data_IF_963597500047
#
_entry.id   IF_963597500047
#
_cell.length_a   1.000
_cell.length_b   1.000
_cell.length_c   1.000
_cell.angle_alpha   90.00
_cell.angle_beta   90.00
_cell.angle_gamma   90.00
#
_symmetry.space_group_name_H-M   'P 1'
#
loop_
_entity.id
_entity.type
_entity.pdbx_description
1 polymer ?
#
# COMPACT_ATOMS: atom_id res chain seq x y z
N UNK A 1 -45.77 29.52 -80.75
CA UNK A 1 -45.61 27.92 -80.41
C UNK A 1 -45.41 27.68 -78.42
N UNK A 2 -46.64 27.39 -78.57
CA UNK A 2 -46.64 26.76 -77.45
C UNK A 2 -46.27 25.37 -76.90
N UNK A 3 -45.63 25.60 -75.70
CA UNK A 3 -45.04 24.29 -75.21
C UNK A 3 -45.55 24.27 -73.07
N UNK A 4 -46.18 23.53 -73.61
CA UNK A 4 -47.39 23.12 -72.09
C UNK A 4 -46.36 22.46 -71.45
N UNK A 5 -46.48 23.10 -70.00
CA UNK A 5 -45.56 22.37 -68.89
C UNK A 5 -46.65 21.26 -68.67
N UNK A 6 -46.17 19.96 -68.47
CA UNK A 6 -46.80 18.86 -67.30
C UNK A 6 -45.90 19.08 -66.17
N UNK A 7 -46.15 19.58 -64.92
CA UNK A 7 -45.98 19.18 -63.39
C UNK A 7 -46.27 17.70 -63.04
N UNK A 8 -45.27 17.01 -63.02
CA UNK A 8 -45.62 15.40 -62.63
C UNK A 8 -45.21 16.27 -60.88
N UNK A 9 -46.74 15.61 -60.24
CA UNK A 9 -46.70 15.71 -58.76
C UNK A 9 -46.37 14.37 -57.93
N UNK A 10 -44.67 14.49 -57.64
CA UNK A 10 -44.15 13.65 -56.77
C UNK A 10 -45.22 13.47 -55.73
N UNK A 11 -45.95 11.76 -55.53
CA UNK A 11 -46.06 11.50 -54.33
C UNK A 11 -45.25 11.05 -53.38
N UNK A 12 -44.71 12.03 -52.13
CA UNK A 12 -43.91 11.60 -51.39
C UNK A 12 -44.68 10.40 -50.08
N UNK A 13 -44.27 9.31 -50.65
CA UNK A 13 -44.78 7.96 -49.62
C UNK A 13 -43.60 8.12 -48.55
N UNK A 14 -43.99 8.48 -47.32
CA UNK A 14 -43.11 8.84 -46.15
C UNK A 14 -43.50 7.42 -45.81
N UNK A 15 -42.18 6.47 -46.01
CA UNK A 15 -42.02 5.19 -44.86
C UNK A 15 -42.18 5.85 -43.52
N UNK A 16 -43.08 5.42 -42.81
CA UNK A 16 -43.25 5.00 -41.61
C UNK A 16 -42.02 4.38 -40.96
N UNK A 17 -40.87 4.95 -40.43
CA UNK A 17 -39.57 4.23 -39.82
C UNK A 17 -40.34 3.65 -38.72
N UNK A 18 -40.05 2.34 -38.64
CA UNK A 18 -40.11 1.34 -37.78
C UNK A 18 -39.18 1.69 -36.54
N UNK A 19 -40.45 1.94 -35.23
CA UNK A 19 -39.47 2.18 -34.01
C UNK A 19 -38.73 1.21 -33.78
N UNK A 20 -37.34 1.94 -33.76
CA UNK A 20 -36.03 1.16 -32.48
C UNK A 20 -36.18 0.46 -31.87
N UNK A 21 -36.53 -0.49 -31.24
CA UNK A 21 -36.40 -1.26 -30.28
C UNK A 21 -36.05 -0.91 -29.37
N UNK A 22 -36.02 -0.10 -28.30
CA UNK A 22 -35.55 0.65 -26.42
C UNK A 22 -34.65 -0.74 -26.12
N UNK A 23 -33.14 0.58 -26.25
CA UNK A 23 -31.83 -0.51 -25.29
C UNK A 23 -32.56 -0.77 -24.46
N UNK A 24 -32.55 -1.96 -23.92
CA UNK A 24 -32.52 -2.63 -22.48
C UNK A 24 -31.83 -2.06 -21.54
N UNK A 25 -31.77 -1.19 -20.81
CA UNK A 25 -30.22 -0.99 -19.69
C UNK A 25 -29.98 -1.99 -18.92
N UNK A 26 -29.15 -1.80 -18.60
CA UNK A 26 -28.27 -3.04 -17.77
C UNK A 26 -29.39 -3.23 -16.54
N UNK A 27 -29.92 -4.54 -16.85
CA UNK A 27 -31.03 -5.16 -16.16
C UNK A 27 -30.46 -4.87 -14.64
N UNK A 28 -30.75 -3.99 -13.92
CA UNK A 28 -30.39 -4.16 -12.32
C UNK A 28 -30.52 -5.77 -11.72
N UNK A 29 -30.10 -6.77 -11.44
CA UNK A 29 -30.04 -7.83 -11.08
C UNK A 29 -30.62 -7.78 -10.06
N UNK A 30 -31.50 -7.59 -10.15
CA UNK A 30 -32.79 -7.96 -8.63
C UNK A 30 -32.55 -9.06 -7.97
N UNK A 31 -31.74 -8.93 -6.55
CA UNK A 31 -31.97 -9.86 -5.82
C UNK A 31 -32.50 -10.92 -5.52
N UNK A 32 -32.66 -12.20 -6.09
CA UNK A 32 -33.99 -12.86 -5.53
C UNK A 32 -34.12 -12.85 -4.61
N UNK A 33 -34.91 -12.53 -3.69
CA UNK A 33 -34.80 -13.38 -1.99
C UNK A 33 -34.72 -14.50 -2.60
N UNK A 34 -34.40 -15.88 -1.49
CA UNK A 34 -34.65 -16.94 -1.95
C UNK A 34 -35.96 -17.23 -1.15
N UNK A 35 -36.59 -18.46 -2.34
CA UNK A 35 -38.43 -18.45 -2.31
C UNK A 35 -38.97 -18.93 -0.73
N UNK A 36 -38.24 -19.10 -0.40
CA UNK A 36 -38.10 -19.62 1.39
C UNK A 36 -38.11 -18.11 2.38
N UNK A 37 -37.88 -17.29 1.76
CA UNK A 37 -37.58 -15.99 2.68
C UNK A 37 -38.96 -15.26 2.47
N UNK A 38 -39.62 -15.39 1.12
CA UNK A 38 -40.38 -14.65 0.47
C UNK A 38 -42.14 -15.20 1.12
N UNK A 39 -41.75 -16.66 0.86
CA UNK A 39 -42.84 -17.42 1.74
C UNK A 39 -43.03 -17.04 3.38
N UNK A 40 -42.30 -16.98 3.98
CA UNK A 40 -42.19 -16.72 5.02
C UNK A 40 -42.68 -15.45 5.30
N UNK A 41 -42.34 -14.27 4.62
CA UNK A 41 -42.52 -12.89 4.61
C UNK A 41 -44.28 -12.79 3.74
N UNK A 42 -44.89 -14.05 3.07
CA UNK A 42 -46.47 -13.51 2.74
C UNK A 42 -47.25 -14.26 3.72
N UNK A 43 -47.17 -15.74 4.83
CA UNK A 43 -47.55 -16.04 5.97
C UNK A 43 -47.72 -14.88 6.95
N UNK A 44 -47.01 -13.91 7.07
CA UNK A 44 -47.17 -13.10 8.39
C UNK A 44 -48.60 -12.22 8.48
N UNK A 45 -49.09 -11.91 6.80
CA UNK A 45 -50.01 -10.73 6.60
C UNK A 45 -51.03 -11.27 6.97
N UNK A 46 -51.40 -12.62 7.29
CA UNK A 46 -53.04 -12.85 7.81
C UNK A 46 -53.46 -13.46 9.18
N UNK A 47 -52.17 -13.18 10.25
CA UNK A 47 -52.77 -13.66 11.65
C UNK A 47 -52.79 -12.21 12.49
N UNK A 48 -54.06 -12.53 13.50
CA UNK A 48 -54.31 -11.62 14.21
C UNK A 48 -53.53 -11.09 15.56
N UNK A 49 -53.36 -10.28 15.98
CA UNK A 49 -52.41 -9.72 16.23
C UNK A 49 -51.08 -9.99 17.46
N UNK A 50 -51.34 -11.18 18.30
CA UNK A 50 -50.89 -11.55 18.95
C UNK A 50 -49.81 -12.82 18.49
N UNK A 51 -50.46 -13.64 17.28
CA UNK A 51 -49.55 -14.21 16.28
C UNK A 51 -48.52 -13.93 15.89
N UNK A 52 -49.09 -12.47 14.88
CA UNK A 52 -48.07 -12.35 14.15
C UNK A 52 -46.75 -11.81 15.10
N UNK A 53 -46.47 -11.06 16.42
CA UNK A 53 -45.66 -10.90 16.98
C UNK A 53 -45.09 -12.15 17.44
N UNK A 54 -45.71 -13.08 17.38
CA UNK A 54 -44.76 -14.06 17.92
C UNK A 54 -44.10 -14.76 16.84
N UNK A 55 -44.93 -15.10 15.28
CA UNK A 55 -44.42 -15.06 14.04
C UNK A 55 -42.84 -14.48 13.95
N UNK A 56 -42.99 -13.02 14.31
CA UNK A 56 -41.78 -11.78 14.01
C UNK A 56 -40.73 -12.00 14.85
N UNK A 57 -41.38 -12.99 16.23
CA UNK A 57 -40.09 -12.97 17.34
C UNK A 57 -38.88 -13.77 16.69
N UNK A 58 -39.81 -14.91 16.58
CA UNK A 58 -39.42 -16.81 15.95
C UNK A 58 -38.58 -16.07 14.91
N UNK A 59 -39.09 -15.30 13.77
CA UNK A 59 -37.83 -14.72 12.72
C UNK A 59 -36.74 -14.24 13.39
N UNK A 60 -37.03 -13.38 13.97
CA UNK A 60 -35.97 -12.04 14.81
C UNK A 60 -35.06 -13.01 15.07
N UNK A 61 -35.58 -14.12 16.26
CA UNK A 61 -34.31 -14.76 16.80
C UNK A 61 -33.79 -16.17 15.76
N UNK A 62 -34.54 -16.42 14.74
CA UNK A 62 -34.15 -17.34 13.69
C UNK A 62 -32.80 -16.75 12.58
N UNK A 63 -33.05 -15.71 12.55
CA UNK A 63 -32.09 -14.53 12.23
C UNK A 63 -31.20 -14.28 13.29
N UNK A 64 -31.05 -14.05 14.17
CA UNK A 64 -30.16 -13.62 15.10
C UNK A 64 -29.42 -15.32 15.12
N UNK A 65 -29.23 -16.09 15.22
CA UNK A 65 -29.06 -17.72 15.06
C UNK A 65 -28.25 -17.80 13.97
N UNK A 66 -29.09 -17.48 12.75
CA UNK A 66 -27.78 -17.44 11.59
C UNK A 66 -27.12 -16.63 11.91
N UNK A 67 -26.74 -15.59 12.07
CA UNK A 67 -25.57 -14.48 12.09
C UNK A 67 -24.63 -14.71 13.09
N UNK A 68 -25.60 -15.52 13.85
CA UNK A 68 -24.32 -16.15 14.76
C UNK A 68 -23.12 -16.99 14.85
N UNK A 69 -24.19 -18.01 13.99
CA UNK A 69 -23.47 -18.91 13.22
C UNK A 69 -22.83 -18.99 11.73
N UNK A 70 -22.92 -17.69 11.11
CA UNK A 70 -21.72 -17.17 10.28
C UNK A 70 -20.99 -16.31 10.97
N UNK A 71 -20.88 -15.77 12.11
CA UNK A 71 -19.78 -15.22 13.05
C UNK A 71 -19.06 -16.46 13.63
N UNK A 72 -19.60 -17.26 13.65
CA UNK A 72 -19.05 -18.01 14.85
C UNK A 72 -18.20 -19.20 13.55
N UNK A 73 -18.79 -19.45 12.95
CA UNK A 73 -17.85 -20.21 11.68
C UNK A 73 -16.88 -19.46 10.94
N UNK A 74 -17.34 -17.92 10.74
CA UNK A 74 -16.02 -17.04 10.26
C UNK A 74 -14.77 -16.79 10.85
N UNK A 75 -14.63 -16.87 12.40
CA UNK A 75 -14.14 -17.00 13.59
C UNK A 75 -13.36 -18.22 13.36
N UNK A 76 -13.99 -19.59 13.88
CA UNK A 76 -13.73 -20.50 13.62
C UNK A 76 -12.57 -20.85 12.87
N UNK A 77 -13.07 -20.31 11.17
CA UNK A 77 -12.32 -20.95 9.78
C UNK A 77 -11.13 -19.93 9.72
N UNK A 78 -11.40 -18.34 10.58
CA UNK A 78 -9.69 -17.56 10.50
C UNK A 78 -8.92 -18.24 11.52
N UNK A 79 -9.20 -18.99 12.46
CA UNK A 79 -7.86 -19.34 13.39
C UNK A 79 -7.94 -20.26 13.35
N UNK A 80 -8.07 -21.50 12.37
CA UNK A 80 -8.06 -22.53 11.81
C UNK A 80 -7.05 -21.91 10.75
N UNK A 81 -6.77 -20.95 9.84
CA UNK A 81 -6.18 -20.61 9.01
C UNK A 81 -5.13 -20.08 9.36
N UNK A 82 -4.77 -18.87 10.58
CA UNK A 82 -3.90 -18.54 10.94
C UNK A 82 -3.25 -19.78 11.72
N UNK A 83 -3.43 -21.13 12.38
CA UNK A 83 -2.70 -21.76 13.10
C UNK A 83 -1.85 -22.82 12.19
N UNK A 84 -2.74 -22.91 10.61
CA UNK A 84 -2.53 -23.99 9.91
C UNK A 84 -0.78 -23.75 9.42
N UNK A 85 -0.08 -24.85 9.55
CA UNK A 85 1.17 -24.67 8.37
C UNK A 85 1.07 -24.59 6.94
N UNK A 86 0.14 -24.46 6.40
CA UNK A 86 0.10 -24.03 4.90
C UNK A 86 0.43 -22.29 4.63
N UNK A 87 0.28 -21.57 5.74
CA UNK A 87 0.58 -20.24 6.07
C UNK A 87 1.98 -20.14 6.56
N UNK A 88 2.36 -20.92 6.78
CA UNK A 88 3.80 -20.88 7.55
C UNK A 88 4.94 -20.20 6.63
N UNK A 89 5.57 -18.96 6.69
CA UNK A 89 6.38 -17.92 6.42
C UNK A 89 7.78 -18.92 6.10
N UNK A 90 7.91 -19.82 4.74
CA UNK A 90 9.44 -20.26 4.40
C UNK A 90 10.33 -19.86 3.61
N UNK A 91 9.83 -18.21 3.08
CA UNK A 91 10.96 -18.00 1.99
C UNK A 91 10.75 -16.02 2.15
N UNK A 92 11.75 -15.57 2.68
CA UNK A 92 11.26 -14.15 2.94
C UNK A 92 13.20 -13.32 2.19
N UNK A 93 12.51 -12.86 1.04
CA UNK A 93 13.23 -12.32 0.10
C UNK A 93 13.54 -10.88 0.54
N UNK A 94 14.91 -10.66 0.89
CA UNK A 94 15.35 -9.36 1.58
C UNK A 94 16.19 -8.50 -0.20
N UNK A 95 15.55 -7.42 -0.77
CA UNK A 95 16.21 -6.93 -1.84
C UNK A 95 16.74 -5.79 -1.63
N UNK A 96 17.96 -4.29 -2.01
CA UNK A 96 18.44 -3.74 -1.95
C UNK A 96 19.09 -3.25 -0.69
N UNK A 97 19.41 -3.79 -0.09
CA UNK A 97 20.39 -4.23 1.47
C UNK A 97 21.71 -4.21 1.23
N UNK A 98 23.00 -3.32 1.38
CA UNK A 98 24.21 -2.84 0.71
C UNK A 98 24.72 -3.44 2.14
N UNK A 99 24.56 -2.31 3.14
CA UNK A 99 25.18 -2.43 4.50
C UNK A 99 23.97 -2.85 5.88
N UNK A 100 23.01 -3.37 5.61
CA UNK A 100 22.50 -4.36 6.56
C UNK A 100 22.13 -5.31 5.93
N UNK A 101 22.47 -6.27 7.12
CA UNK A 101 22.39 -7.88 6.58
C UNK A 101 20.99 -8.47 6.09
N UNK A 102 20.55 -9.51 5.56
CA UNK A 102 19.48 -9.88 5.69
C UNK A 102 18.90 -10.21 7.22
N UNK A 103 19.65 -11.11 8.04
CA UNK A 103 19.20 -10.98 9.30
C UNK A 103 19.27 -9.52 10.37
N UNK A 104 19.70 -9.20 10.45
CA UNK A 104 19.17 -7.86 10.95
C UNK A 104 17.81 -7.07 10.09
N UNK A 105 17.68 -7.10 8.83
CA UNK A 105 16.72 -6.71 8.11
C UNK A 105 15.53 -7.26 8.65
N UNK A 106 15.56 -8.42 8.87
CA UNK A 106 14.44 -9.72 9.64
C UNK A 106 13.83 -9.03 11.02
N UNK A 107 15.48 -8.99 11.69
CA UNK A 107 15.28 -8.80 13.20
C UNK A 107 14.97 -7.58 13.71
N UNK A 108 14.75 -6.45 12.63
CA UNK A 108 14.36 -4.80 12.98
C UNK A 108 12.72 -4.86 12.64
N UNK A 109 12.60 -5.58 11.69
CA UNK A 109 11.67 -5.60 11.31
C UNK A 109 10.44 -6.69 11.83
N UNK A 110 11.40 -7.58 12.82
CA UNK A 110 10.17 -8.07 14.04
C UNK A 110 9.89 -9.69 13.07
N UNK A 111 10.30 -10.31 12.18
CA UNK A 111 10.08 -11.09 11.01
C UNK A 111 10.92 -11.75 10.66
N UNK A 112 10.17 -13.62 11.08
CA UNK A 112 10.89 -14.40 11.37
C UNK A 112 10.45 -15.98 10.45
N UNK A 113 11.51 -16.91 9.87
CA UNK A 113 11.00 -17.88 9.26
C UNK A 113 10.27 -18.80 10.15
N UNK A 114 8.76 -19.23 9.98
CA UNK A 114 8.24 -19.68 10.72
C UNK A 114 6.72 -19.13 11.19
N UNK A 115 7.24 -17.86 11.24
CA UNK A 115 5.63 -17.00 11.43
C UNK A 115 4.43 -17.98 10.64
N UNK A 116 3.33 -17.46 10.90
CA UNK A 116 2.14 -17.65 10.45
C UNK A 116 2.00 -16.13 9.53
N UNK A 117 2.47 -16.29 7.95
CA UNK A 117 1.89 -15.04 7.00
C UNK A 117 0.60 -14.47 7.07
N UNK A 118 -0.32 -14.87 7.61
CA UNK A 118 -1.10 -14.33 7.81
C UNK A 118 -1.93 -13.43 8.66
N UNK A 119 -0.51 -14.16 9.69
CA UNK A 119 -0.81 -13.38 11.38
C UNK A 119 0.21 -12.26 11.81
N UNK A 120 1.14 -12.09 10.31
CA UNK A 120 1.93 -10.89 10.39
C UNK A 120 1.45 -9.77 10.03
N UNK A 121 1.74 -8.50 10.74
CA UNK A 121 1.38 -7.24 10.07
C UNK A 121 2.10 -6.65 9.02
N UNK A 122 2.21 -6.44 8.20
CA UNK A 122 2.66 -5.90 7.01
C UNK A 122 3.06 -4.28 7.26
N UNK A 123 2.11 -3.63 7.83
CA UNK A 123 2.34 -2.38 7.98
C UNK A 123 3.04 -1.97 9.53
N UNK A 124 3.13 -3.19 10.74
CA UNK A 124 3.63 -3.29 12.14
C UNK A 124 5.80 -3.59 11.46
N UNK A 125 5.77 -4.53 10.48
CA UNK A 125 7.16 -4.49 9.93
C UNK A 125 7.94 -3.34 8.97
N UNK A 126 7.01 -2.84 8.39
CA UNK A 126 7.37 -1.49 7.48
C UNK A 126 7.54 -0.05 8.87
N UNK A 127 6.64 -0.19 9.69
CA UNK A 127 6.81 0.63 10.72
C UNK A 127 8.04 0.65 11.58
N UNK A 128 8.37 -1.02 11.44
CA UNK A 128 9.93 -0.65 12.71
C UNK A 128 10.92 -0.78 11.89
N UNK A 129 10.69 -1.40 10.50
CA UNK A 129 11.74 -0.89 9.72
C UNK A 129 12.04 0.55 9.44
N UNK A 130 10.83 1.30 8.99
CA UNK A 130 11.23 2.83 8.47
C UNK A 130 12.01 3.37 10.36
N UNK A 131 11.89 2.99 11.41
CA UNK A 131 12.67 3.33 12.68
C UNK A 131 13.83 3.13 12.22
N UNK A 132 14.57 2.38 11.85
CA UNK A 132 16.12 1.99 11.54
C UNK A 132 16.13 3.42 10.56
N UNK A 133 17.29 3.82 11.30
CA UNK A 133 18.53 5.03 10.93
C UNK A 133 18.69 5.38 9.58
N UNK A 134 19.17 3.57 8.92
CA UNK A 134 20.15 2.69 8.21
C UNK A 134 18.96 2.88 6.88
N UNK A 135 17.62 2.96 6.65
CA UNK A 135 16.55 2.70 6.05
C UNK A 135 15.90 4.23 5.64
N UNK A 136 15.90 4.44 4.65
CA UNK A 136 15.35 5.62 3.64
C UNK A 136 14.11 5.41 3.44
N UNK A 137 14.05 3.95 2.42
CA UNK A 137 12.63 3.96 2.14
C UNK A 137 12.44 1.89 2.15
N UNK A 138 11.28 1.75 2.54
CA UNK A 138 10.70 0.17 2.33
C UNK A 138 9.25 -0.12 2.43
N UNK A 139 9.45 -1.10 1.85
CA UNK A 139 8.12 -1.80 0.94
C UNK A 139 7.86 -2.86 1.36
N UNK A 140 7.32 -3.84 1.69
CA UNK A 140 6.49 -5.04 2.24
C UNK A 140 5.45 -5.61 1.52
N UNK A 141 6.05 -6.68 0.79
CA UNK A 141 4.96 -7.75 0.48
C UNK A 141 4.82 -9.09 0.65
N UNK A 142 3.70 -8.97 1.08
CA UNK A 142 3.13 -10.79 0.92
C UNK A 142 2.83 -11.57 -0.16
N UNK A 143 3.22 -12.49 -0.64
CA UNK A 143 3.48 -13.11 -1.59
C UNK A 143 2.71 -14.84 -0.86
N UNK A 144 0.91 -14.89 -0.89
CA UNK A 144 0.72 -16.07 -0.44
C UNK A 144 1.21 -16.72 -1.03
N UNK A 145 1.65 -18.23 -0.42
CA UNK A 145 1.25 -18.86 1.01
C UNK A 145 2.24 -17.87 1.84
N UNK A 146 3.28 -18.81 1.36
CA UNK A 146 4.38 -18.53 2.36
C UNK A 146 5.74 -18.00 2.22
N UNK A 147 5.39 -16.57 1.53
CA UNK A 147 6.69 -15.75 1.12
C UNK A 147 6.51 -14.20 1.50
N UNK A 148 7.43 -13.71 2.14
CA UNK A 148 7.28 -12.34 1.83
C UNK A 148 8.77 -11.84 0.95
N UNK A 149 8.20 -10.63 0.13
CA UNK A 149 9.12 -9.70 -0.20
C UNK A 149 9.24 -8.05 0.07
N UNK A 150 10.61 -7.76 0.79
CA UNK A 150 11.31 -6.78 1.44
C UNK A 150 11.66 -6.34 0.79
N UNK A 151 11.68 -5.13 0.13
CA UNK A 151 12.43 -3.91 -0.59
C UNK A 151 12.86 -2.96 -0.14
N UNK A 152 14.12 -2.35 0.60
CA UNK A 152 14.78 -1.33 1.03
C UNK A 152 15.61 -0.49 0.35
N UNK A 153 15.18 0.59 0.32
CA UNK A 153 16.54 1.69 0.10
C UNK A 153 16.96 2.13 1.79
N UNK A 154 18.48 1.72 1.59
CA UNK A 154 19.34 2.39 2.21
C UNK A 154 20.00 4.01 2.31
N UNK A 155 19.58 4.33 3.61
CA UNK A 155 20.45 5.72 3.06
C UNK A 155 22.19 6.03 3.02
N UNK A 156 22.32 6.35 2.01
CA UNK A 156 24.19 6.54 1.87
C UNK A 156 24.51 7.50 2.40
N UNK A 157 25.38 7.18 3.55
CA UNK A 157 25.76 8.53 3.75
C UNK A 157 27.32 9.13 2.82
N UNK A 158 27.45 10.52 3.22
CA UNK A 158 28.10 11.65 2.58
C UNK A 158 29.07 12.26 3.11
N UNK A 159 28.73 12.23 4.54
CA UNK A 159 29.73 13.11 5.37
C UNK A 159 29.62 12.80 6.70
N UNK A 160 30.68 12.93 7.29
CA UNK A 160 30.94 12.97 8.99
C UNK A 160 30.52 14.26 9.43
N UNK A 161 29.70 14.04 10.43
CA UNK A 161 29.07 15.28 11.57
C UNK A 161 29.63 15.02 12.92
N UNK A 162 30.14 15.88 13.60
CA UNK A 162 30.67 16.43 14.73
C UNK A 162 29.21 16.97 16.08
N UNK A 163 28.50 16.06 16.37
CA UNK A 163 27.37 16.47 17.50
C UNK A 163 27.78 16.46 18.41
N UNK A 164 27.38 16.90 19.86
CA UNK A 164 27.53 16.44 20.98
C UNK A 164 28.67 15.53 21.73
N UNK A 165 29.86 16.25 21.06
CA UNK A 165 31.19 15.31 20.98
C UNK A 165 31.28 14.13 20.30
N UNK A 166 30.48 13.43 19.87
CA UNK A 166 30.06 12.22 19.13
C UNK A 166 30.53 12.51 17.21
N UNK A 167 31.09 11.52 16.48
CA UNK A 167 31.14 11.84 15.00
C UNK A 167 29.85 10.87 14.63
N UNK A 168 29.23 11.17 13.72
CA UNK A 168 27.97 10.71 13.13
C UNK A 168 28.09 10.72 11.58
N UNK A 169 27.85 9.69 10.96
CA UNK A 169 27.07 10.04 9.47
C UNK A 169 26.22 10.78 9.30
N UNK A 170 26.55 11.76 8.11
CA UNK A 170 25.05 12.18 7.76
C UNK A 170 24.66 11.78 6.16
N UNK A 171 23.76 11.89 5.20
CA UNK A 171 23.47 12.14 3.95
C UNK A 171 24.03 13.48 3.74
N UNK A 172 23.86 13.65 2.43
CA UNK A 172 24.10 14.55 1.48
C UNK A 172 23.48 15.71 1.58
N UNK A 173 22.28 15.74 2.01
CA UNK A 173 21.10 16.62 2.75
C UNK A 173 21.90 17.24 4.59
N UNK A 174 22.98 16.94 4.83
CA UNK A 174 23.28 16.98 6.15
C UNK A 174 22.54 16.21 7.40
N UNK A 175 21.53 15.37 6.76
CA UNK A 175 21.02 14.87 7.87
C UNK A 175 21.41 13.52 8.51
N UNK A 176 21.78 13.67 9.79
CA UNK A 176 22.56 13.07 10.69
C UNK A 176 21.57 10.98 10.34
N UNK A 177 22.54 10.31 9.88
CA UNK A 177 21.98 8.89 9.84
C UNK A 177 21.83 8.08 11.07
N UNK A 178 23.28 7.37 11.60
CA UNK A 178 23.57 6.80 12.69
C UNK A 178 25.18 7.69 13.14
N UNK A 179 25.64 6.76 14.31
CA UNK A 179 26.74 7.23 15.28
C UNK A 179 27.25 6.13 14.27
N UNK A 180 29.27 6.66 14.15
CA UNK A 180 30.17 6.26 13.28
C UNK A 180 30.81 4.74 14.40
N UNK A 181 30.26 3.78 14.33
CA UNK A 181 30.75 2.49 14.49
C UNK A 181 32.67 2.46 14.06
N UNK A 182 33.40 1.35 15.00
CA UNK A 182 34.35 1.09 14.61
C UNK A 182 34.54 0.03 13.58
N UNK A 183 33.62 -0.79 13.50
CA UNK A 183 33.64 -2.17 12.46
C UNK A 183 33.09 -1.80 11.28
N UNK A 184 32.41 -0.16 10.82
CA UNK A 184 31.78 -0.21 9.73
C UNK A 184 32.43 1.48 9.09
N UNK A 185 33.99 1.33 9.04
CA UNK A 185 34.23 2.91 8.86
C UNK A 185 34.49 3.27 7.78
N UNK A 186 33.97 4.31 7.58
CA UNK A 186 34.16 4.60 5.75
C UNK A 186 34.81 6.17 5.77
N UNK A 187 35.27 6.23 4.93
CA UNK A 187 36.66 7.56 4.53
C UNK A 187 35.73 8.62 3.85
N UNK A 188 34.90 9.47 4.42
CA UNK A 188 34.24 10.43 4.34
C UNK A 188 34.61 12.13 4.50
N UNK A 189 34.30 13.26 3.84
CA UNK A 189 34.76 13.88 4.56
C UNK A 189 34.13 14.75 5.80
N UNK A 190 34.81 15.49 6.15
CA UNK A 190 33.69 15.98 7.25
C UNK A 190 33.21 16.90 6.89
N UNK A 191 31.72 17.00 7.71
CA UNK A 191 30.67 18.14 7.32
C UNK A 191 30.68 19.12 8.44
N UNK A 192 31.06 20.71 8.77
CA UNK A 192 31.28 21.70 9.90
C UNK A 192 30.03 22.64 9.34
N UNK A 193 28.81 22.73 9.81
CA UNK A 193 27.68 23.45 9.90
C UNK A 193 28.25 24.84 11.13
N UNK A 194 28.39 25.72 10.42
CA UNK A 194 28.24 26.93 11.63
C UNK A 194 26.68 27.47 11.56
N UNK A 195 26.50 28.04 12.86
CA UNK A 195 25.34 28.35 13.18
C UNK A 195 25.05 29.86 12.24
N UNK A 196 23.56 30.26 11.71
CA UNK A 196 23.34 30.19 10.51
C UNK A 196 23.66 29.88 9.16
N UNK A 197 24.54 28.97 8.85
CA UNK A 197 24.29 28.77 7.77
C UNK A 197 23.56 27.21 7.04
N UNK A 198 22.54 27.22 7.56
CA UNK A 198 21.32 25.71 7.48
C UNK A 198 21.01 26.19 6.30
N UNK A 199 20.88 27.30 5.79
CA UNK A 199 20.39 27.79 4.67
C UNK A 199 21.60 27.35 3.14
N UNK A 200 22.37 26.87 3.69
CA UNK A 200 23.68 26.56 2.80
C UNK A 200 23.50 25.25 2.35
N UNK A 201 22.88 24.07 3.02
CA UNK A 201 22.51 22.42 2.80
C UNK A 201 22.12 21.91 1.58
N UNK A 202 21.02 23.08 0.93
CA UNK A 202 20.60 22.51 -0.54
C UNK A 202 21.89 22.71 -1.21
N UNK A 203 22.19 23.46 -1.35
CA UNK A 203 23.33 23.98 -2.07
C UNK A 203 24.78 22.89 -1.89
N UNK A 204 25.21 22.57 -1.03
CA UNK A 204 25.59 21.27 -0.30
C UNK A 204 25.70 20.08 -0.93
N UNK A 205 24.46 19.71 -1.39
CA UNK A 205 23.57 18.54 -1.87
C UNK A 205 23.82 18.67 -3.46
N UNK A 206 23.56 20.17 -3.90
CA UNK A 206 24.23 20.00 -5.30
C UNK A 206 25.53 20.17 -5.64
N UNK A 207 26.16 20.39 -4.70
CA UNK A 207 27.81 20.39 -4.96
C UNK A 207 28.59 19.27 -5.12
N UNK A 208 27.71 18.39 -3.96
CA UNK A 208 27.97 16.86 -4.00
C UNK A 208 27.71 15.90 -5.17
N UNK A 209 26.58 16.52 -5.76
CA UNK A 209 25.76 15.50 -7.19
C UNK A 209 26.94 16.02 -8.47
N UNK A 210 27.15 17.40 -8.53
CA UNK A 210 27.92 17.32 -9.77
C UNK A 210 29.62 17.11 -9.43
N UNK A 211 30.05 16.76 -8.29
CA UNK A 211 31.58 15.90 -7.93
C UNK A 211 31.39 14.99 -8.47
N UNK A 212 30.06 14.11 -7.68
CA UNK A 212 29.96 12.92 -8.20
C UNK A 212 29.55 12.78 -9.63
N UNK A 213 28.91 13.46 -9.98
CA UNK A 213 28.81 13.09 -12.06
C UNK A 213 29.74 13.64 -12.49
N UNK A 214 30.89 13.58 -11.85
CA UNK A 214 32.65 14.25 -12.70
C UNK A 214 31.88 15.59 -13.56
N UNK A 215 31.23 16.65 -13.43
CA UNK A 215 31.11 17.99 -13.50
C UNK A 215 32.52 19.07 -13.19
N UNK A 216 32.63 18.79 -11.44
CA UNK A 216 33.90 19.43 -11.25
C UNK A 216 35.13 17.91 -11.27
N UNK A 217 36.09 18.66 -11.91
CA UNK A 217 37.41 18.24 -11.56
C UNK A 217 37.61 17.66 -10.10
N UNK A 218 37.09 17.58 -9.44
CA UNK A 218 37.52 16.81 -8.17
C UNK A 218 36.70 15.62 -7.90
N UNK A 219 37.92 14.58 -7.20
CA UNK A 219 37.44 13.60 -6.47
C UNK A 219 36.74 13.80 -5.22
N UNK A 220 35.75 13.04 -5.12
CA UNK A 220 35.15 13.13 -3.93
C UNK A 220 35.92 12.46 -2.40
N UNK A 221 36.54 11.58 -2.85
CA UNK A 221 37.66 10.94 -1.94
C UNK A 221 38.73 12.48 -1.44
N UNK A 222 39.03 13.44 -2.33
CA UNK A 222 40.21 14.09 -2.08
C UNK A 222 39.38 15.45 -0.88
N UNK A 223 38.51 15.11 -0.53
CA UNK A 223 37.54 16.28 -0.22
C UNK A 223 37.99 16.19 1.61
N UNK A 224 38.70 16.27 2.29
CA UNK A 224 38.81 16.08 3.82
C UNK A 224 37.85 17.36 4.42
N UNK A 225 37.51 17.82 3.81
CA UNK A 225 36.46 18.41 4.96
C UNK A 225 35.49 19.73 4.26
N UNK A 226 34.41 19.92 4.56
CA UNK A 226 33.50 20.74 3.78
C UNK A 226 33.21 21.79 5.76
N UNK A 227 33.05 23.09 5.27
CA UNK A 227 32.82 24.03 6.50
C UNK A 227 31.74 24.84 5.37
N UNK A 228 30.57 24.92 5.85
CA UNK A 228 29.15 25.86 5.27
C UNK A 228 29.42 27.11 6.81
N UNK A 229 29.65 28.47 6.41
CA UNK A 229 29.43 29.61 6.90
C UNK A 229 28.47 30.65 6.28
N UNK A 230 27.59 31.24 7.09
CA UNK A 230 26.69 32.17 6.88
C UNK A 230 27.30 33.15 5.53
#
# INVERSE_FOLDING_TARGET
LSLKKNARKARNSYTRASSVSGRKGPRTAKLRMPAFLAACFGRIKSLSGLKSLAAIVVLLVGMGLVLAGVCFTSLWLYNTAITSDFFTTRHIDVAGNVRLSRDMVLQYGGLQEGDNSLAVSIAKVEHNLRQTPWVEEVSVKRLLPDRFVIKLKERMPSFWVHKDGALYYANERGVVIAPVESKNFLSLPTLRVESGAEDAIPFLARLMKDIQSGVLPVEAGAIASITLSP
#
